data_IF_174699222730
#
_entry.id   IF_174699222730
#
_cell.length_a   1.000
_cell.length_b   1.000
_cell.length_c   1.000
_cell.angle_alpha   90.00
_cell.angle_beta   90.00
_cell.angle_gamma   90.00
#
_symmetry.space_group_name_H-M   'P 1'
#
loop_
_entity.id
_entity.type
_entity.pdbx_description
1 polymer ?
#
# COMPACT_ATOMS: atom_id res chain seq x y z
N UNK A 1 -1.90 -10.48 -18.48
CA UNK A 1 -2.10 -10.15 -17.76
C UNK A 1 -2.05 -8.49 -18.25
N UNK A 2 -2.26 -8.13 -19.17
CA UNK A 2 -2.20 -6.59 -19.72
C UNK A 2 -3.94 -6.21 -19.57
N UNK A 3 -4.52 -7.01 -19.07
CA UNK A 3 -6.01 -6.35 -18.83
C UNK A 3 -6.41 -6.11 -17.03
N UNK A 4 -5.30 -6.45 -16.40
CA UNK A 4 -5.21 -6.02 -14.63
C UNK A 4 -4.44 -4.77 -14.88
N UNK A 5 -3.54 -4.30 -15.72
CA UNK A 5 -3.12 -2.64 -15.23
C UNK A 5 -1.76 -2.50 -16.64
N UNK A 6 -0.94 -1.91 -16.15
CA UNK A 6 0.33 -1.48 -16.83
C UNK A 6 1.40 -2.74 -16.74
N UNK A 7 1.65 -3.67 -17.48
CA UNK A 7 2.63 -4.68 -17.26
C UNK A 7 4.01 -4.30 -18.13
N UNK A 8 5.15 -4.16 -16.88
CA UNK A 8 6.31 -4.07 -17.47
C UNK A 8 7.10 -4.83 -16.86
N UNK A 9 8.04 -5.85 -18.29
CA UNK A 9 9.14 -7.09 -17.89
C UNK A 9 10.18 -7.16 -17.71
N UNK A 10 10.88 -7.77 -16.93
CA UNK A 10 12.13 -7.62 -16.47
C UNK A 10 12.85 -6.23 -16.27
N UNK A 11 12.10 -5.83 -15.02
CA UNK A 11 12.11 -4.81 -14.66
C UNK A 11 12.89 -4.42 -13.30
N UNK A 12 13.91 -3.48 -13.40
CA UNK A 12 14.95 -3.41 -12.36
C UNK A 12 14.18 -2.60 -11.27
N UNK A 13 14.67 -3.32 -10.21
CA UNK A 13 13.70 -3.12 -9.14
C UNK A 13 14.43 -1.83 -7.60
N UNK A 14 15.82 -2.13 -8.11
CA UNK A 14 16.77 -0.83 -8.07
C UNK A 14 16.15 0.59 -7.60
N UNK A 15 15.22 0.84 -9.11
CA UNK A 15 14.60 2.32 -9.17
C UNK A 15 13.42 2.56 -8.21
N UNK A 16 12.73 1.11 -7.88
CA UNK A 16 11.36 1.23 -6.97
C UNK A 16 11.67 1.21 -5.55
N UNK A 17 12.90 1.20 -4.90
CA UNK A 17 13.33 1.44 -3.83
C UNK A 17 14.25 2.32 -3.41
N UNK A 18 13.93 3.12 -2.06
CA UNK A 18 14.91 4.39 -1.78
C UNK A 18 16.30 4.27 -1.32
N UNK A 19 16.66 2.97 -0.67
CA UNK A 19 17.87 2.50 -1.02
C UNK A 19 18.58 2.24 -2.39
N UNK A 20 18.04 1.90 -3.59
CA UNK A 20 18.44 1.62 -4.73
C UNK A 20 19.15 0.41 -5.12
N UNK A 21 18.26 -0.40 -3.97
CA UNK A 21 19.00 -1.72 -4.32
C UNK A 21 17.93 -3.24 -4.34
N UNK A 22 18.04 -3.77 -5.00
CA UNK A 22 16.90 -5.04 -5.17
C UNK A 22 17.39 -5.58 -6.88
N UNK A 23 17.50 -6.86 -7.35
CA UNK A 23 17.92 -7.86 -8.42
C UNK A 23 16.18 -7.23 -9.23
N UNK A 24 16.05 -7.51 -10.21
CA UNK A 24 15.56 -8.42 -11.66
C UNK A 24 13.94 -8.62 -11.30
N UNK A 25 12.97 -8.09 -11.70
CA UNK A 25 11.35 -9.14 -11.62
C UNK A 25 10.76 -9.70 -12.80
N UNK A 26 10.51 -10.27 -13.22
CA UNK A 26 9.74 -11.00 -14.30
C UNK A 26 9.11 -9.89 -14.96
N UNK A 27 7.63 -9.33 -13.48
CA UNK A 27 7.16 -8.56 -14.11
C UNK A 27 6.63 -7.36 -13.05
N UNK A 28 6.30 -6.49 -13.16
CA UNK A 28 5.63 -5.29 -12.53
C UNK A 28 4.42 -5.02 -13.10
N UNK A 29 3.64 -4.57 -12.27
CA UNK A 29 2.10 -4.38 -12.77
C UNK A 29 1.41 -3.29 -11.79
N UNK A 30 1.05 -2.36 -12.61
CA UNK A 30 0.72 -1.11 -12.06
C UNK A 30 -0.54 -1.36 -12.17
N UNK A 31 -1.38 -1.64 -11.13
CA UNK A 31 -2.99 -2.02 -11.15
C UNK A 31 -3.63 -0.39 -11.34
N UNK A 32 -5.04 -0.50 -12.03
CA UNK A 32 -5.42 0.55 -12.35
C UNK A 32 -7.10 0.90 -11.58
N UNK A 33 -7.06 -0.26 -11.08
CA UNK A 33 -8.28 -0.30 -10.43
C UNK A 33 -8.47 -1.08 -9.13
N UNK A 34 -9.40 -1.28 -8.09
CA UNK A 34 -9.89 -2.24 -7.16
C UNK A 34 -9.87 -3.57 -7.83
N UNK A 35 -10.67 -3.86 -8.81
CA UNK A 35 -11.08 -4.84 -9.17
C UNK A 35 -10.41 -5.60 -9.98
N UNK A 36 -9.58 -4.55 -10.62
CA UNK A 36 -8.56 -5.35 -11.39
C UNK A 36 -7.39 -5.91 -10.32
N UNK A 37 -6.83 -5.47 -9.34
CA UNK A 37 -6.07 -5.83 -8.07
C UNK A 37 -6.51 -7.03 -7.52
N UNK A 38 -8.01 -7.23 -7.59
CA UNK A 38 -8.87 -8.16 -6.72
C UNK A 38 -8.63 -9.42 -7.96
N UNK A 39 -9.03 -9.02 -9.18
CA UNK A 39 -8.66 -10.45 -10.31
C UNK A 39 -7.29 -10.79 -10.44
N UNK A 40 -6.20 -9.85 -10.55
CA UNK A 40 -5.08 -10.21 -10.62
C UNK A 40 -4.54 -11.05 -9.63
N UNK A 41 -4.88 -10.93 -8.21
CA UNK A 41 -4.77 -11.73 -7.12
C UNK A 41 -5.26 -13.07 -6.99
N UNK A 42 -6.27 -13.15 -7.61
CA UNK A 42 -7.04 -14.53 -7.51
C UNK A 42 -6.57 -15.06 -8.77
N UNK A 43 -6.07 -14.86 -10.04
CA UNK A 43 -5.52 -15.46 -11.28
C UNK A 43 -3.85 -15.66 -10.68
N UNK A 44 -3.29 -14.77 -9.68
CA UNK A 44 -1.73 -15.04 -9.84
C UNK A 44 -1.75 -16.47 -8.35
N UNK A 45 -2.95 -16.69 -7.95
CA UNK A 45 -3.06 -17.45 -6.60
C UNK A 45 -3.40 -18.84 -7.45
N UNK A 46 -4.63 -18.62 -8.28
CA UNK A 46 -4.71 -20.26 -9.16
C UNK A 46 -3.39 -20.52 -9.82
N UNK A 47 -2.89 -19.97 -10.76
CA UNK A 47 -1.65 -20.48 -11.17
C UNK A 47 -0.58 -20.65 -10.23
N UNK A 48 -0.55 -20.39 -8.88
CA UNK A 48 0.73 -20.51 -8.06
C UNK A 48 1.79 -19.49 -8.46
N UNK A 49 1.59 -17.99 -9.26
CA UNK A 49 2.91 -17.40 -9.14
C UNK A 49 3.30 -16.55 -7.59
N UNK A 50 4.22 -16.76 -7.72
CA UNK A 50 4.85 -15.64 -6.99
C UNK A 50 4.41 -14.19 -7.03
N UNK A 51 3.64 -13.66 -6.03
CA UNK A 51 4.02 -12.46 -5.88
C UNK A 51 3.88 -11.38 -4.83
N UNK A 52 4.66 -10.05 -4.73
CA UNK A 52 4.50 -8.93 -3.62
C UNK A 52 4.09 -7.72 -4.16
N UNK A 53 3.47 -7.30 -3.15
CA UNK A 53 2.56 -5.92 -3.52
C UNK A 53 3.62 -5.10 -2.59
N UNK A 54 4.23 -4.04 -3.58
CA UNK A 54 5.43 -2.82 -3.64
C UNK A 54 4.93 -1.44 -3.63
N UNK A 55 4.94 -0.92 -1.95
CA UNK A 55 4.46 0.78 -2.13
C UNK A 55 5.59 1.37 -2.44
N UNK A 56 5.62 2.96 -1.74
CA UNK A 56 6.57 3.33 -2.16
C UNK A 56 8.00 3.18 -2.02
N UNK A 57 8.41 2.00 -1.82
CA UNK A 57 9.69 1.04 -1.71
C UNK A 57 10.81 1.82 -0.47
N UNK A 58 10.13 2.76 0.16
CA UNK A 58 11.09 3.93 1.37
C UNK A 58 10.90 2.28 2.17
N UNK A 59 10.78 1.54 2.89
CA UNK A 59 10.88 0.68 4.08
C UNK A 59 11.25 -0.85 3.96
N UNK A 60 11.95 -1.46 2.75
CA UNK A 60 12.11 -2.60 1.81
C UNK A 60 13.15 -2.66 1.36
N UNK A 61 14.18 -3.71 1.79
CA UNK A 61 15.43 -4.30 1.20
C UNK A 61 14.75 -5.34 0.59
N UNK A 62 15.34 -5.06 -0.90
CA UNK A 62 14.82 -6.87 -1.55
C UNK A 62 16.50 -6.92 -2.32
N UNK A 63 16.26 -8.65 -2.36
CA UNK A 63 17.47 -9.26 -2.95
C UNK A 63 17.61 -8.77 -4.14
N UNK A 64 19.32 -8.96 -4.23
CA UNK A 64 19.53 -8.58 -5.76
C UNK A 64 19.63 -9.66 -6.75
N UNK A 65 18.79 -11.07 -6.50
CA UNK A 65 18.86 -11.90 -7.27
C UNK A 65 17.52 -11.76 -8.07
N UNK A 66 17.65 -12.71 -9.10
CA UNK A 66 16.18 -12.38 -10.47
C UNK A 66 14.55 -13.25 -9.22
N UNK A 67 13.51 -12.40 -9.21
CA UNK A 67 12.70 -12.85 -9.07
C UNK A 67 11.77 -13.23 -10.10
N UNK A 68 11.56 -14.46 -10.16
CA UNK A 68 10.51 -15.23 -10.97
C UNK A 68 9.20 -15.22 -10.63
N UNK A 69 8.66 -13.57 -10.58
CA UNK A 69 7.20 -13.43 -10.21
C UNK A 69 6.50 -12.27 -10.41
N UNK A 70 5.81 -11.66 -9.67
CA UNK A 70 4.88 -10.20 -10.25
C UNK A 70 5.04 -9.75 -8.62
N UNK A 71 6.05 -8.35 -9.70
CA UNK A 71 5.65 -6.88 -8.51
C UNK A 71 4.48 -6.29 -8.66
N UNK A 72 3.40 -6.18 -7.84
CA UNK A 72 2.02 -5.71 -7.74
C UNK A 72 2.48 -3.95 -7.12
N UNK A 73 2.25 -3.02 -7.77
CA UNK A 73 2.26 -1.47 -7.56
C UNK A 73 1.25 -0.93 -7.38
N UNK A 74 0.62 -0.53 -6.51
CA UNK A 74 -0.96 0.33 -6.11
C UNK A 74 -0.97 1.56 -6.38
N UNK A 75 0.62 2.28 -7.09
CA UNK A 75 -0.02 3.88 -6.77
C UNK A 75 -0.71 4.77 -7.71
N UNK A 76 -1.41 3.73 -8.60
CA UNK A 76 -2.86 4.10 -9.38
C UNK A 76 -3.79 4.38 -8.64
N UNK A 77 -3.67 3.31 -7.79
CA UNK A 77 -5.37 3.39 -6.61
C UNK A 77 -4.78 4.96 -5.58
N UNK A 78 -4.91 5.71 -6.31
CA UNK A 78 -4.77 7.21 -5.50
C UNK A 78 -6.08 8.13 -5.34
N UNK A 79 -7.19 7.59 -4.94
CA UNK A 79 -8.50 8.37 -4.90
C UNK A 79 -8.70 9.17 -3.06
N UNK A 80 -8.89 9.67 -2.72
CA UNK A 80 -9.10 10.61 -1.50
C UNK A 80 -10.41 11.62 -1.95
N UNK A 81 -11.31 11.68 -0.74
CA UNK A 81 -12.15 12.12 -0.12
C UNK A 81 -12.46 12.57 0.68
N UNK A 82 -13.04 13.48 0.77
CA UNK A 82 -13.16 14.45 2.28
C UNK A 82 -14.46 14.70 2.41
N UNK A 83 -15.12 14.27 3.91
CA UNK A 83 -16.71 14.53 4.41
C UNK A 83 -16.50 15.11 5.13
N UNK A 84 -16.66 16.22 5.96
CA UNK A 84 -16.56 16.88 7.30
C UNK A 84 -14.93 16.51 7.72
N UNK A 85 -14.90 15.86 8.59
CA UNK A 85 -14.37 15.27 9.71
C UNK A 85 -13.44 13.79 9.49
N UNK A 86 -13.70 13.58 8.08
CA UNK A 86 -13.74 11.71 7.67
C UNK A 86 -13.04 12.17 6.41
N UNK A 87 -11.19 11.83 6.08
CA UNK A 87 -11.02 11.06 4.90
C UNK A 87 -10.80 10.01 4.78
N UNK A 88 -11.56 9.65 3.38
CA UNK A 88 -11.13 8.59 3.19
C UNK A 88 -10.17 7.98 1.59
N UNK A 89 -9.12 7.36 1.89
CA UNK A 89 -7.60 7.73 1.16
C UNK A 89 -7.54 6.13 0.74
N UNK A 90 -7.24 6.07 -0.75
CA UNK A 90 -6.95 4.11 -1.25
C UNK A 90 -5.29 4.68 -1.09
N UNK A 91 -5.21 3.06 -1.06
CA UNK A 91 -4.23 2.35 -0.60
C UNK A 91 -2.46 3.18 -1.51
N UNK A 92 -2.88 3.59 -2.29
CA UNK A 92 -1.43 3.96 -3.31
C UNK A 92 -1.82 5.18 -3.12
N UNK A 93 -1.90 6.40 -2.00
CA UNK A 93 -2.37 7.38 -1.56
C UNK A 93 -1.28 7.95 -1.27
N UNK A 94 -0.25 8.79 -1.20
CA UNK A 94 1.67 9.32 -1.00
C UNK A 94 0.85 9.84 0.71
N UNK A 95 1.05 9.33 1.55
CA UNK A 95 1.03 10.16 3.10
C UNK A 95 0.98 11.83 3.19
N UNK A 96 2.27 12.25 2.80
CA UNK A 96 2.22 13.38 2.89
C UNK A 96 1.30 14.12 1.53
N UNK A 97 1.12 13.88 0.58
CA UNK A 97 -0.19 14.22 -0.05
C UNK A 97 -1.28 14.42 0.53
N UNK A 98 -1.70 12.91 1.44
CA UNK A 98 -3.09 12.64 2.36
C UNK A 98 -2.71 13.74 3.33
N UNK A 99 -1.59 14.20 4.06
CA UNK A 99 -1.74 15.37 4.80
C UNK A 99 -1.92 16.17 4.11
N UNK A 100 -1.26 17.04 3.46
CA UNK A 100 -1.73 18.27 2.80
C UNK A 100 -3.21 18.60 2.24
N UNK A 101 -4.07 17.25 1.59
CA UNK A 101 -5.37 17.71 1.33
C UNK A 101 -6.29 17.55 2.98
N UNK A 102 -6.08 17.06 4.28
CA UNK A 102 -6.30 17.16 5.59
C UNK A 102 -6.08 18.30 5.32
N UNK A 103 -5.00 19.25 5.78
CA UNK A 103 -5.05 20.46 6.12
C UNK A 103 -5.57 21.32 5.89
N UNK A 104 -5.74 21.66 3.85
CA UNK A 104 -6.49 22.44 3.15
C UNK A 104 -7.79 22.29 3.72
N UNK A 105 -8.42 21.27 4.62
CA UNK A 105 -9.59 21.04 5.11
C UNK A 105 -9.57 21.28 6.56
N UNK A 106 -8.72 21.91 6.99
CA UNK A 106 -8.78 22.55 8.77
C UNK A 106 -8.40 21.06 9.59
N UNK A 107 -8.07 19.84 8.75
CA UNK A 107 -7.42 18.31 9.52
C UNK A 107 -6.29 18.41 9.70
N UNK A 108 -5.96 19.25 10.76
CA UNK A 108 -4.25 18.49 11.58
C UNK A 108 -3.78 17.71 11.70
N UNK A 109 -4.56 16.46 12.41
CA UNK A 109 -4.51 15.59 13.34
C UNK A 109 -2.96 14.34 12.88
N UNK A 110 -3.05 14.73 11.03
CA UNK A 110 -1.88 14.06 10.35
C UNK A 110 -0.77 14.67 10.04
N UNK A 111 -0.83 15.59 10.75
CA UNK A 111 0.51 16.47 10.71
C UNK A 111 2.00 15.90 10.72
N UNK A 112 2.16 14.68 11.87
CA UNK A 112 3.31 14.08 12.47
C UNK A 112 3.88 12.92 10.72
N UNK A 113 2.56 13.16 9.75
CA UNK A 113 3.21 11.97 8.63
C UNK A 113 3.54 13.02 7.71
N UNK A 114 3.84 13.91 7.99
CA UNK A 114 4.13 14.82 6.44
C UNK A 114 5.21 14.74 6.13
N UNK A 115 6.15 14.17 6.52
CA UNK A 115 7.63 13.96 5.90
C UNK A 115 7.94 12.44 6.10
N UNK A 116 7.05 11.47 5.97
CA UNK A 116 6.91 9.92 5.92
C UNK A 116 6.75 9.43 4.72
N UNK A 117 8.03 9.21 4.26
CA UNK A 117 8.07 8.74 2.62
C UNK A 117 6.76 7.57 2.27
N UNK A 118 6.05 7.42 2.67
CA UNK A 118 4.77 6.01 2.52
C UNK A 118 3.56 6.33 1.66
N UNK A 119 3.40 5.32 0.96
CA UNK A 119 1.62 5.14 0.50
C UNK A 119 0.81 4.31 1.60
N UNK A 120 -0.45 5.12 1.74
CA UNK A 120 -1.31 4.73 2.81
C UNK A 120 -1.49 3.61 3.10
N UNK A 121 -1.63 2.78 2.15
CA UNK A 121 -2.05 0.95 2.46
C UNK A 121 -0.71 1.00 3.05
N UNK A 122 0.52 0.27 2.82
CA UNK A 122 1.74 0.14 3.51
C UNK A 122 2.17 0.78 4.78
N UNK A 123 1.68 2.13 5.17
CA UNK A 123 1.44 3.16 6.58
C UNK A 123 0.65 2.24 7.51
N UNK A 124 -0.57 2.11 6.87
CA UNK A 124 -1.59 1.05 7.81
C UNK A 124 -1.01 0.33 8.13
N UNK A 125 -0.57 -0.82 7.51
CA UNK A 125 -0.27 -1.96 7.65
C UNK A 125 0.87 -2.35 8.39
N UNK A 126 1.89 -1.10 8.29
CA UNK A 126 2.82 -1.02 9.27
C UNK A 126 2.37 -0.40 10.67
N UNK A 127 1.82 0.43 10.57
CA UNK A 127 1.38 1.43 11.73
C UNK A 127 2.81 2.48 11.54
N UNK A 128 2.85 3.40 10.38
CA UNK A 128 3.65 3.89 10.41
C UNK A 128 3.51 5.12 11.43
N UNK A 129 5.32 5.61 11.83
CA UNK A 129 4.31 6.38 13.38
C UNK A 129 6.19 7.51 12.76
N UNK A 130 5.58 8.76 13.83
CA UNK A 130 7.28 9.79 14.10
C UNK A 130 6.38 10.37 15.17
N UNK A 131 7.39 11.12 15.73
CA UNK A 131 7.12 12.32 17.12
C UNK A 131 6.64 11.82 17.65
N UNK A 132 6.35 10.23 17.93
CA UNK A 132 5.40 9.89 19.10
C UNK A 132 4.01 9.59 18.75
N UNK A 133 3.56 9.86 17.21
CA UNK A 133 2.06 9.89 16.68
C UNK A 133 2.33 8.38 16.19
N UNK A 134 0.91 7.78 15.76
CA UNK A 134 1.43 6.52 15.10
C UNK A 134 -0.26 6.53 14.14
N UNK A 135 -0.14 5.81 12.43
CA UNK A 135 -1.59 6.63 11.74
C UNK A 135 -2.84 6.03 12.18
N UNK A 136 -2.61 4.40 13.38
CA UNK A 136 -3.85 3.69 13.74
C UNK A 136 -4.53 4.76 14.51
N UNK A 137 -3.73 5.82 15.20
CA UNK A 137 -4.42 6.55 16.11
C UNK A 137 -5.66 7.15 15.44
N UNK A 138 -5.18 7.80 14.29
CA UNK A 138 -6.58 8.35 13.60
C UNK A 138 -7.51 7.93 12.55
N UNK A 139 -6.98 6.49 12.26
CA UNK A 139 -7.76 5.24 11.15
C UNK A 139 -9.00 5.08 12.00
N UNK A 140 -9.76 5.10 11.49
CA UNK A 140 -11.58 4.49 12.02
C UNK A 140 -11.60 3.23 11.80
N UNK A 141 -11.14 2.83 10.36
CA UNK A 141 -11.21 1.77 9.41
C UNK A 141 -10.39 1.32 8.71
N UNK A 142 -10.64 -0.06 7.88
CA UNK A 142 -9.40 -0.06 7.13
C UNK A 142 -10.86 -1.10 5.94
N UNK A 143 -10.89 -0.71 4.77
CA UNK A 143 -11.01 -1.73 3.51
C UNK A 143 -9.89 -2.76 3.35
N UNK A 144 -9.79 -3.98 3.20
CA UNK A 144 -9.19 -4.62 3.17
C UNK A 144 -9.37 -6.09 1.96
N UNK A 145 -8.11 -6.02 1.24
CA UNK A 145 -8.61 -7.30 0.15
C UNK A 145 -8.18 -8.70 1.19
N UNK A 146 -8.60 -9.59 1.57
CA UNK A 146 -8.00 -10.68 2.12
C UNK A 146 -7.39 -12.13 1.10
N UNK A 147 -6.31 -12.67 2.00
CA UNK A 147 -5.64 -13.63 0.94
C UNK A 147 -7.08 -15.09 0.40
N UNK A 148 -8.18 -14.94 0.67
CA UNK A 148 -9.22 -15.58 -0.23
C UNK A 148 -9.15 -14.75 -1.38
N UNK A 149 -9.28 -13.44 -1.14
CA UNK A 149 -9.51 -12.48 -2.68
C UNK A 149 -10.89 -11.49 -2.46
N UNK A 150 -11.47 -12.12 -0.85
CA UNK A 150 -12.67 -11.04 -0.59
C UNK A 150 -12.28 -9.76 -0.09
N UNK A 151 -13.15 -8.65 -0.70
CA UNK A 151 -13.20 -7.42 -0.34
C UNK A 151 -14.03 -7.17 1.67
N UNK A 152 -13.37 -6.74 2.49
CA UNK A 152 -14.21 -6.71 3.62
C UNK A 152 -13.46 -5.67 4.32
N UNK A 153 -14.27 -4.99 5.08
CA UNK A 153 -13.97 -3.45 6.14
C UNK A 153 -13.93 -3.97 7.83
N UNK A 154 -13.04 -3.77 8.00
CA UNK A 154 -12.44 -3.80 9.50
C UNK A 154 -12.67 -2.86 10.14
N UNK A 155 -13.32 -2.37 11.41
CA UNK A 155 -13.13 -1.31 12.20
C UNK A 155 -11.64 -1.54 12.93
N UNK A 156 -11.12 -0.15 13.73
CA UNK A 156 -10.30 -0.03 14.24
C UNK A 156 -10.22 -0.81 15.68
N UNK A 157 -11.75 -1.30 16.03
CA UNK A 157 -11.63 -2.00 17.13
C UNK A 157 -11.38 -3.67 17.31
N UNK A 158 -11.22 -3.76 15.73
CA UNK A 158 -10.44 -5.24 15.65
C UNK A 158 -9.62 -5.53 15.35
N UNK A 159 -8.60 -4.45 14.86
CA UNK A 159 -6.97 -4.03 14.49
C UNK A 159 -6.19 -4.31 16.01
N UNK A 160 -5.68 -5.01 16.22
CA UNK A 160 -4.43 -5.03 17.21
C UNK A 160 -3.71 -4.40 16.52
N UNK A 161 -2.72 -3.16 17.40
CA UNK A 161 -1.89 -2.76 16.41
C UNK A 161 -0.75 -1.82 17.70
N UNK A 162 0.41 -2.07 17.35
CA UNK A 162 1.51 -1.28 18.63
C UNK A 162 2.60 -0.25 17.78
N UNK A 163 3.52 -0.40 18.19
CA UNK A 163 5.08 0.13 17.47
C UNK A 163 4.99 -0.63 16.11
N UNK A 164 4.94 -0.11 15.13
CA UNK A 164 5.27 -0.95 13.71
C UNK A 164 5.17 -1.95 13.50
N UNK A 165 3.77 -2.16 14.13
CA UNK A 165 2.85 -3.83 14.11
C UNK A 165 1.25 -2.86 13.66
N UNK A 166 0.58 -3.99 13.15
CA UNK A 166 -0.99 -4.09 12.46
C UNK A 166 -1.33 -5.84 12.82
N UNK A 167 -2.11 -6.18 13.15
CA UNK A 167 -2.83 -7.56 12.33
C UNK A 167 -3.18 -7.94 11.48
N UNK A 168 -3.53 -6.39 10.63
CA UNK A 168 -3.45 -6.68 9.31
C UNK A 168 -2.34 -7.50 8.42
N UNK A 169 -0.98 -7.19 9.39
CA UNK A 169 0.27 -8.43 8.82
C UNK A 169 0.09 -9.64 8.84
N UNK A 170 0.20 -10.25 7.77
CA UNK A 170 0.00 -11.70 7.44
C UNK A 170 -1.26 -12.55 7.45
N UNK A 171 -2.64 -11.65 7.38
CA UNK A 171 -4.21 -12.09 7.01
C UNK A 171 -4.01 -12.36 5.43
#
# INVERSE_FOLDING_TARGET
MNEYGIVYENVDLKKYTTLGVGGITKYLIEVTSENNLVSLIKYLKDNKIKYYILGNGSNVILDDSYFDGVIIRVNKLNKIEVNDDLVTASCGVKLGFLNNIALQHGLVSLYFASLIPGEVGASVMGNAGCYNHSLMEYVQSVKVLTNEGNIINISKSEIDYGYRYTSLKGN
#
